data_IF_597503425967
#
_entry.id   IF_597503425967
#
_cell.length_a   1.000
_cell.length_b   1.000
_cell.length_c   1.000
_cell.angle_alpha   90.00
_cell.angle_beta   90.00
_cell.angle_gamma   90.00
#
_symmetry.space_group_name_H-M   'P 1'
#
loop_
_entity.id
_entity.type
_entity.pdbx_description
1 polymer ?
#
# COMPACT_ATOMS: atom_id res chain seq x y z
N UNK A 1 11.27 6.82 18.41
CA UNK A 1 11.35 8.41 18.64
C UNK A 1 11.40 9.17 17.05
N UNK A 2 9.99 9.17 16.45
CA UNK A 2 9.96 9.38 15.12
C UNK A 2 10.42 11.05 15.40
N UNK A 3 11.51 11.71 14.83
CA UNK A 3 11.55 12.97 14.82
C UNK A 3 11.99 13.15 13.07
N UNK A 4 11.38 14.20 12.66
CA UNK A 4 11.56 14.24 10.97
C UNK A 4 13.10 14.48 10.29
N UNK A 5 13.60 14.08 9.81
CA UNK A 5 14.95 14.01 9.50
C UNK A 5 14.40 14.91 7.86
N UNK A 6 15.20 15.67 7.39
CA UNK A 6 15.05 16.62 6.41
C UNK A 6 14.95 15.76 5.38
N UNK A 7 15.14 14.34 4.83
CA UNK A 7 14.81 13.42 3.45
C UNK A 7 13.24 13.37 4.04
N UNK A 8 13.03 13.20 5.35
CA UNK A 8 11.54 12.10 5.61
C UNK A 8 10.42 13.72 5.55
N UNK A 9 10.68 14.71 5.95
CA UNK A 9 10.36 15.85 5.36
C UNK A 9 9.68 16.29 3.89
N UNK A 10 11.21 16.12 3.48
CA UNK A 10 10.91 16.14 1.88
C UNK A 10 10.07 15.14 1.29
N UNK A 11 10.33 13.93 1.63
CA UNK A 11 9.48 12.82 0.94
C UNK A 11 8.21 12.83 1.36
N UNK A 12 7.57 13.69 3.01
CA UNK A 12 5.75 13.94 2.81
C UNK A 12 5.77 15.10 1.92
N UNK A 13 6.58 16.02 1.87
CA UNK A 13 5.97 17.56 1.59
C UNK A 13 5.84 16.59 -0.70
N UNK A 14 6.81 15.82 -0.77
CA UNK A 14 6.78 15.53 -2.72
C UNK A 14 5.02 14.31 -2.67
N UNK A 15 5.28 13.24 -1.36
CA UNK A 15 4.20 12.59 -1.40
C UNK A 15 2.86 12.31 -0.77
N UNK A 16 3.41 13.15 0.21
CA UNK A 16 2.37 13.38 0.67
C UNK A 16 2.16 12.37 2.29
N UNK A 17 1.50 12.98 3.25
CA UNK A 17 1.81 11.78 4.04
C UNK A 17 0.48 10.88 4.14
N UNK A 18 0.86 9.48 4.53
CA UNK A 18 0.13 8.25 4.63
C UNK A 18 -0.44 8.35 5.73
N UNK A 19 -1.45 7.18 5.91
CA UNK A 19 -2.69 6.95 6.77
C UNK A 19 -1.52 6.81 8.25
N UNK A 20 -0.32 5.72 8.06
CA UNK A 20 0.27 5.74 9.49
C UNK A 20 1.03 6.68 9.60
N UNK A 21 0.82 7.87 9.08
CA UNK A 21 1.47 9.39 9.45
C UNK A 21 0.74 9.77 10.87
N UNK A 22 1.76 9.98 12.35
CA UNK A 22 0.79 11.05 13.41
C UNK A 22 -0.02 12.23 12.97
N UNK A 23 -1.47 12.21 12.33
CA UNK A 23 -1.89 13.07 12.28
C UNK A 23 -1.85 14.86 12.72
N UNK A 24 -0.99 14.91 14.17
CA UNK A 24 -0.62 15.80 14.94
C UNK A 24 0.43 16.25 14.91
N UNK A 25 1.45 15.75 14.13
CA UNK A 25 2.51 15.99 14.33
C UNK A 25 2.68 16.99 12.86
N UNK A 26 3.42 18.07 13.62
CA UNK A 26 3.71 19.05 12.70
C UNK A 26 5.51 18.94 11.89
N UNK A 27 5.51 18.54 10.37
CA UNK A 27 5.28 18.97 9.56
C UNK A 27 4.19 18.20 9.10
N UNK A 28 3.74 16.85 9.40
CA UNK A 28 2.80 15.89 8.63
C UNK A 28 1.48 16.79 8.52
N UNK A 29 0.92 17.26 9.67
CA UNK A 29 -0.50 17.90 9.61
C UNK A 29 -0.60 19.23 8.43
N UNK A 30 0.17 19.56 7.95
CA UNK A 30 0.22 20.26 6.54
C UNK A 30 0.17 19.57 5.58
N UNK A 31 0.64 18.46 5.41
CA UNK A 31 0.64 17.23 3.79
C UNK A 31 0.11 16.35 4.30
N UNK A 32 -1.39 16.24 5.06
CA UNK A 32 -2.44 15.06 5.27
C UNK A 32 -2.64 14.68 4.17
N UNK A 33 -2.99 13.31 3.65
CA UNK A 33 -3.76 12.99 2.21
C UNK A 33 -4.87 13.90 2.10
N UNK A 34 -4.52 14.71 1.16
CA UNK A 34 -6.13 15.03 0.28
C UNK A 34 -6.50 14.36 -0.53
N UNK A 35 -7.46 13.41 -0.65
CA UNK A 35 -7.92 12.99 -1.27
C UNK A 35 -8.06 13.42 -3.17
N UNK A 36 -8.89 14.83 -2.55
CA UNK A 36 -9.17 15.57 -3.90
C UNK A 36 -7.47 15.90 -4.53
N UNK A 37 -6.65 15.82 -3.77
CA UNK A 37 -5.15 16.63 -4.13
C UNK A 37 -4.75 15.05 -5.58
N UNK A 38 -4.96 13.93 -4.57
CA UNK A 38 -4.45 12.60 -5.27
C UNK A 38 -5.46 12.24 -6.91
N UNK A 39 -6.34 12.47 -6.65
CA UNK A 39 -7.33 12.37 -8.00
C UNK A 39 -7.45 13.72 -8.94
N UNK A 40 -7.04 14.66 -8.26
CA UNK A 40 -6.83 15.92 -9.25
C UNK A 40 -5.36 15.73 -10.36
N UNK A 41 -4.82 15.33 -9.67
CA UNK A 41 -3.36 15.35 -10.13
C UNK A 41 -2.92 13.88 -10.88
N UNK A 42 -4.05 12.73 -10.54
CA UNK A 42 -3.85 11.83 -11.35
C UNK A 42 -3.17 10.54 -10.81
N UNK A 43 -2.89 10.61 -9.23
CA UNK A 43 -1.80 10.01 -9.08
C UNK A 43 -3.16 9.13 -8.23
N UNK A 44 -4.01 8.13 -9.48
CA UNK A 44 -4.96 7.05 -9.03
C UNK A 44 -4.40 5.63 -8.48
N UNK A 45 -2.94 5.31 -8.60
CA UNK A 45 -2.47 4.30 -7.71
C UNK A 45 -1.84 4.41 -6.29
N UNK A 46 -2.09 5.42 -6.04
CA UNK A 46 -1.74 6.24 -4.46
C UNK A 46 -2.98 6.31 -3.87
N UNK A 47 -3.56 7.07 -4.81
CA UNK A 47 -5.32 7.01 -4.40
C UNK A 47 -5.32 5.69 -3.75
N UNK A 48 -5.25 4.63 -4.74
CA UNK A 48 -5.72 3.77 -4.55
C UNK A 48 -5.04 2.65 -3.20
N UNK A 49 -3.55 2.90 -2.66
CA UNK A 49 -3.15 2.25 -2.32
C UNK A 49 -3.55 3.31 -0.33
N UNK A 50 -3.55 4.24 -0.47
CA UNK A 50 -4.03 5.24 0.77
C UNK A 50 -5.55 4.66 0.83
N UNK A 51 -6.55 4.55 -0.09
CA UNK A 51 -7.98 3.76 0.05
C UNK A 51 -8.15 2.36 0.92
N UNK A 52 -7.11 1.82 0.61
CA UNK A 52 -6.87 0.23 0.69
C UNK A 52 -6.51 0.11 2.23
N UNK A 53 -4.69 1.05 2.48
CA UNK A 53 -4.49 1.50 3.82
C UNK A 53 -5.49 2.18 4.84
N UNK A 54 -6.41 2.35 4.71
CA UNK A 54 -7.43 3.62 5.19
C UNK A 54 -8.64 1.87 5.64
N UNK A 55 -9.03 0.90 4.92
CA UNK A 55 -9.65 0.25 5.02
C UNK A 55 -9.14 -0.70 5.56
N UNK A 56 -7.50 -1.21 5.20
CA UNK A 56 -7.20 -2.34 6.43
C UNK A 56 -7.21 -2.05 7.93
N UNK A 57 -6.85 -0.74 8.24
CA UNK A 57 -7.24 0.06 9.63
C UNK A 57 -8.26 -0.58 9.95
N UNK A 58 -9.52 0.05 9.27
CA UNK A 58 -10.79 0.20 10.23
C UNK A 58 -10.69 -1.56 9.93
N UNK A 59 -11.04 -2.68 9.63
CA UNK A 59 -10.91 -3.96 9.79
C UNK A 59 -9.49 -4.56 10.50
N UNK A 60 -8.84 -3.41 11.41
CA UNK A 60 -8.13 -4.36 12.33
C UNK A 60 -6.58 -4.43 12.36
N UNK A 61 -6.03 -3.87 10.83
CA UNK A 61 -4.33 -3.89 10.81
C UNK A 61 -3.94 -2.79 11.31
N UNK A 62 -2.53 -3.16 11.85
CA UNK A 62 -1.78 -2.23 11.96
C UNK A 62 -0.93 -1.75 11.21
N UNK A 63 -0.55 -0.74 11.00
CA UNK A 63 0.00 0.17 9.34
C UNK A 63 1.45 -0.04 9.88
N UNK A 64 2.44 -0.85 9.09
CA UNK A 64 4.32 -1.14 9.68
C UNK A 64 4.80 0.24 8.93
N UNK A 65 4.42 -0.23 7.26
CA UNK A 65 5.22 0.59 6.50
C UNK A 65 4.49 0.77 4.82
N UNK A 66 4.82 1.74 4.00
CA UNK A 66 4.22 1.95 3.04
C UNK A 66 5.17 2.33 1.69
N UNK A 67 4.64 2.25 0.60
CA UNK A 67 5.26 2.21 -0.51
C UNK A 67 7.50 1.64 -0.01
N UNK A 68 7.54 0.66 0.14
CA UNK A 68 8.45 0.20 0.64
C UNK A 68 9.40 0.29 -0.61
N UNK A 69 10.44 0.72 -1.22
CA UNK A 69 10.92 0.57 -2.27
C UNK A 69 12.43 -0.09 -1.88
N UNK A 70 13.19 -0.93 -2.92
CA UNK A 70 13.99 -1.65 -3.18
C UNK A 70 14.56 -1.54 -4.33
N UNK A 71 15.71 -0.52 -4.78
CA UNK A 71 16.27 0.13 -5.62
C UNK A 71 16.90 -1.07 -6.69
N UNK A 72 15.97 -1.37 -8.20
CA UNK A 72 16.11 -2.23 -8.87
C UNK A 72 15.85 -3.78 -8.47
N UNK A 73 15.23 -3.89 -7.30
CA UNK A 73 14.64 -5.21 -6.82
C UNK A 73 13.00 -4.91 -7.04
N UNK A 74 12.69 -4.37 -6.37
CA UNK A 74 11.13 -4.00 -6.21
C UNK A 74 10.31 -3.17 -5.28
N UNK A 75 8.89 -2.92 -5.11
CA UNK A 75 8.36 -2.29 -4.28
C UNK A 75 7.31 -3.15 -3.73
N UNK A 76 6.43 -2.97 -2.50
CA UNK A 76 5.93 -3.05 -1.52
C UNK A 76 4.99 -2.29 -1.06
N UNK A 77 3.76 -2.11 -1.59
CA UNK A 77 2.78 -1.03 -1.52
C UNK A 77 2.45 -0.58 -0.29
N UNK A 78 2.19 -1.95 0.52
CA UNK A 78 1.83 -2.05 1.74
C UNK A 78 2.29 -3.03 2.63
N UNK A 79 2.52 -2.99 4.13
CA UNK A 79 3.06 -3.41 5.23
C UNK A 79 3.05 -3.97 6.20
N UNK A 80 1.73 -4.43 6.85
CA UNK A 80 0.74 -4.20 7.76
C UNK A 80 1.10 -5.64 8.83
N UNK A 81 0.60 -5.34 10.03
CA UNK A 81 -0.17 -6.97 11.08
C UNK A 81 -1.43 -6.91 10.79
N UNK A 82 -1.81 -7.70 10.59
CA UNK A 82 -3.49 -8.67 10.82
C UNK A 82 -2.73 -9.51 12.51
N UNK A 83 -3.43 -9.03 13.46
CA UNK A 83 -3.01 -9.98 14.51
C UNK A 83 -1.18 -9.82 14.67
N UNK A 84 -0.94 -11.03 14.83
CA UNK A 84 0.92 -11.56 14.39
C UNK A 84 1.39 -11.55 13.61
N UNK A 85 0.16 -11.79 12.45
CA UNK A 85 0.71 -12.40 11.30
C UNK A 85 1.46 -11.10 10.34
N UNK A 86 2.32 -10.91 9.71
CA UNK A 86 2.94 -9.95 8.71
C UNK A 86 1.78 -10.08 7.14
N UNK A 87 1.75 -8.93 6.88
CA UNK A 87 0.98 -9.13 5.81
C UNK A 87 1.63 -8.05 4.68
N UNK A 88 2.12 -8.20 3.64
CA UNK A 88 2.53 -7.61 2.27
C UNK A 88 1.41 -7.69 1.91
N UNK A 89 0.76 -6.72 0.81
CA UNK A 89 -0.26 -6.22 0.16
C UNK A 89 -0.30 -5.21 -0.92
N UNK A 90 -0.58 -6.28 -1.84
CA UNK A 90 -0.07 -5.06 -3.55
C UNK A 90 -1.27 -4.45 -3.70
N UNK A 91 -1.18 -2.96 -3.81
CA UNK A 91 -2.47 -2.92 -4.43
C UNK A 91 -2.87 -2.01 -6.04
N UNK A 92 -3.73 -2.96 -6.72
CA UNK A 92 -4.35 -2.78 -7.93
C UNK A 92 -5.10 -1.90 -8.09
N UNK A 93 -5.05 -0.34 -8.61
CA UNK A 93 -6.04 -0.06 -9.09
C UNK A 93 -6.70 0.48 -10.40
N UNK A 94 -7.98 0.50 -10.72
CA UNK A 94 -8.13 0.75 -11.77
C UNK A 94 -9.59 1.96 -11.36
N UNK A 95 -9.71 2.17 -13.16
CA UNK A 95 -10.35 3.56 -13.44
C UNK A 95 -11.34 3.08 -14.79
N UNK A 96 -12.97 3.35 -14.26
CA UNK A 96 -13.36 3.66 -15.85
C UNK A 96 -14.13 1.86 -15.98
N UNK A 97 -15.42 1.80 -16.61
CA UNK A 97 -16.03 0.84 -17.36
C UNK A 97 -16.68 0.16 -16.33
N UNK A 98 -17.05 -0.81 -16.69
CA UNK A 98 -18.37 -2.15 -15.67
C UNK A 98 -17.69 -2.40 -14.41
N UNK A 99 -18.72 -2.92 -13.30
CA UNK A 99 -17.87 -2.84 -12.13
C UNK A 99 -16.83 -4.04 -12.31
N UNK A 100 -17.28 -4.93 -11.10
CA UNK A 100 -16.66 -6.38 -10.64
C UNK A 100 -17.23 -7.28 -12.11
N UNK A 101 -16.44 -7.46 -12.79
CA UNK A 101 -16.08 -8.36 -13.54
C UNK A 101 -15.03 -9.45 -13.47
N UNK A 102 -14.72 -10.53 -14.27
CA UNK A 102 -13.98 -11.70 -13.60
C UNK A 102 -12.20 -10.72 -13.04
N UNK A 103 -11.48 -11.39 -11.81
CA UNK A 103 -10.50 -10.62 -11.70
C UNK A 103 -9.50 -10.90 -12.99
N UNK A 104 -9.16 -9.25 -13.60
CA UNK A 104 -8.71 -9.06 -15.13
C UNK A 104 -7.20 -8.92 -14.25
N UNK A 105 -6.68 -9.74 -12.93
CA UNK A 105 -5.15 -8.94 -12.56
C UNK A 105 -4.52 -10.21 -12.48
N UNK A 106 -4.13 -10.60 -13.27
CA UNK A 106 -3.05 -11.56 -12.99
C UNK A 106 -1.23 -11.35 -12.70
N UNK A 107 -0.91 -11.26 -11.75
CA UNK A 107 0.56 -11.27 -11.47
C UNK A 107 1.09 -11.69 -12.49
N UNK A 108 2.10 -11.11 -13.46
CA UNK A 108 2.90 -12.00 -14.20
C UNK A 108 4.13 -12.57 -13.36
N UNK A 109 4.82 -13.96 -13.56
CA UNK A 109 5.78 -14.18 -13.22
C UNK A 109 6.89 -13.15 -12.38
N UNK A 110 7.32 -12.44 -13.53
CA UNK A 110 8.16 -11.36 -13.37
C UNK A 110 8.16 -10.47 -12.47
N UNK A 111 6.66 -10.26 -12.26
CA UNK A 111 6.09 -9.27 -10.83
C UNK A 111 6.00 -9.82 -10.02
N UNK A 112 6.04 -11.22 -10.20
CA UNK A 112 5.71 -11.75 -8.45
C UNK A 112 6.76 -12.42 -7.95
N UNK A 113 8.09 -12.35 -9.16
CA UNK A 113 9.73 -12.47 -8.71
C UNK A 113 10.19 -11.04 -8.08
N UNK A 114 9.65 -9.92 -8.57
CA UNK A 114 10.39 -8.57 -8.25
C UNK A 114 9.25 -8.43 -6.97
N UNK A 115 8.33 -8.61 -6.61
CA UNK A 115 7.85 -8.55 -4.99
C UNK A 115 7.89 -9.50 -3.96
N UNK A 116 8.38 -10.82 -4.41
CA UNK A 116 9.02 -11.91 -3.56
C UNK A 116 10.81 -11.48 -3.09
N UNK A 117 11.29 -10.91 -4.24
CA UNK A 117 12.86 -10.47 -3.79
C UNK A 117 12.69 -9.16 -2.98
N UNK A 118 11.62 -7.94 -3.05
CA UNK A 118 11.79 -7.00 -1.85
C UNK A 118 11.03 -7.67 -0.80
N UNK A 119 9.64 -8.61 -0.75
CA UNK A 119 9.55 -9.44 0.77
C UNK A 119 11.07 -10.22 1.13
N UNK A 120 11.31 -10.66 0.54
CA UNK A 120 12.77 -10.80 1.02
C UNK A 120 13.67 -9.92 1.76
N UNK A 121 14.13 -9.23 0.90
CA UNK A 121 14.95 -7.84 1.14
C UNK A 121 14.46 -7.52 2.66
N UNK A 122 13.04 -6.87 2.51
CA UNK A 122 12.46 -6.54 3.97
C UNK A 122 12.75 -7.19 5.25
N UNK A 123 12.33 -8.41 4.96
CA UNK A 123 12.56 -9.65 6.10
C UNK A 123 14.15 -9.54 7.04
N UNK A 124 14.76 -9.84 5.46
CA UNK A 124 16.26 -9.79 6.10
C UNK A 124 16.85 -8.65 6.75
N UNK A 125 16.23 -7.66 5.92
CA UNK A 125 16.86 -6.00 6.61
C UNK A 125 16.25 -5.84 8.04
N UNK A 126 15.22 -6.28 8.14
CA UNK A 126 14.46 -6.49 9.52
C UNK A 126 14.90 -7.25 10.56
N UNK A 127 15.40 -8.12 10.11
CA UNK A 127 16.34 -9.49 10.69
C UNK A 127 14.58 -9.71 11.57
N UNK A 128 14.19 -10.06 10.57
CA UNK A 128 12.57 -11.23 10.92
C UNK A 128 12.41 -12.87 10.68
N UNK A 129 12.09 -13.48 11.83
CA UNK A 129 12.02 -14.55 11.45
C UNK A 129 10.77 -15.10 11.61
N UNK A 130 9.62 -15.02 10.75
CA UNK A 130 8.31 -15.42 10.87
C UNK A 130 7.23 -15.74 9.85
N UNK A 131 6.09 -16.02 10.07
CA UNK A 131 5.25 -16.21 8.69
C UNK A 131 4.88 -14.89 8.36
N UNK A 132 4.57 -15.09 6.98
CA UNK A 132 3.90 -13.95 6.35
C UNK A 132 2.92 -14.19 5.75
N UNK A 133 2.11 -13.27 4.82
CA UNK A 133 0.37 -13.63 4.36
C UNK A 133 0.94 -12.81 3.07
N UNK A 134 0.58 -12.96 1.98
CA UNK A 134 0.67 -11.82 0.80
C UNK A 134 -0.63 -11.98 0.34
N UNK A 135 -1.38 -10.79 0.52
CA UNK A 135 -2.62 -10.19 0.09
C UNK A 135 -2.48 -9.18 -1.47
N UNK A 136 -3.58 -9.17 -1.93
CA UNK A 136 -4.33 -8.65 -2.68
C UNK A 136 -5.40 -7.50 -2.86
N UNK A 137 -5.08 -6.42 -3.16
CA UNK A 137 -5.85 -5.76 -3.01
C UNK A 137 -6.28 -4.41 -4.14
N UNK A 138 -7.36 -5.01 -5.33
CA UNK A 138 -7.97 -4.41 -5.92
C UNK A 138 -9.14 -3.13 -6.01
N UNK A 139 -8.79 -1.93 -6.11
CA UNK A 139 -9.25 -0.67 -6.31
C UNK A 139 -9.79 -0.08 -7.04
N UNK A 140 -11.71 -0.16 -7.37
CA UNK A 140 -12.03 0.80 -8.63
C UNK A 140 -12.50 1.78 -8.54
N UNK A 141 -11.91 2.35 -8.98
CA UNK A 141 -12.64 4.12 -9.32
C UNK A 141 -13.19 4.67 -10.40
N UNK A 142 -14.49 4.43 -9.73
CA UNK A 142 -15.64 4.96 -11.05
C UNK A 142 -16.55 6.07 -10.69
N UNK A 143 -17.79 6.13 -10.97
CA UNK A 143 -18.40 7.50 -11.28
C UNK A 143 -19.26 7.53 -9.27
N UNK A 144 -19.05 6.29 -8.71
CA UNK A 144 -19.41 6.42 -7.26
C UNK A 144 -18.25 6.14 -6.13
N UNK A 145 -18.53 5.68 -5.40
CA UNK A 145 -17.99 5.40 -3.96
C UNK A 145 -16.64 4.44 -4.59
N UNK A 146 -15.72 4.69 -4.23
CA UNK A 146 -14.42 3.83 -4.31
C UNK A 146 -14.89 2.12 -3.49
N UNK A 147 -14.63 1.23 -4.31
CA UNK A 147 -15.11 -0.65 -4.09
C UNK A 147 -13.53 -0.64 -3.96
N UNK A 148 -13.30 -1.39 -3.11
CA UNK A 148 -12.18 -2.16 -2.78
C UNK A 148 -12.13 -3.67 -2.12
N UNK A 149 -11.68 -4.61 -2.67
CA UNK A 149 -11.82 -6.21 -2.83
C UNK A 149 -10.40 -6.32 -1.72
N UNK A 150 -10.22 -6.75 -1.00
CA UNK A 150 -9.20 -7.54 -0.96
C UNK A 150 -9.23 -8.95 -0.67
N UNK A 151 -7.90 -9.72 -1.34
CA UNK A 151 -7.72 -11.21 -1.65
C UNK A 151 -7.03 -11.51 -0.62
N UNK A 152 -7.03 -12.12 0.64
CA UNK A 152 -6.24 -13.40 1.34
C UNK A 152 -5.62 -14.12 0.84
N UNK A 153 -4.37 -14.03 0.78
CA UNK A 153 -3.47 -15.06 -0.27
C UNK A 153 -3.69 -14.97 -1.65
N UNK A 154 -3.51 -13.71 -2.16
CA UNK A 154 -3.71 -13.78 -3.41
C UNK A 154 -2.81 -14.07 -4.22
N UNK A 155 -1.58 -14.89 -3.83
CA UNK A 155 -0.41 -14.98 -4.51
C UNK A 155 -0.48 -16.71 -4.30
N UNK A 156 -1.16 -17.61 -3.59
CA UNK A 156 -0.77 -18.88 -3.89
C UNK A 156 -1.59 -19.85 -4.33
N UNK A 157 -2.99 -19.10 -5.67
CA UNK A 157 -3.53 -19.63 -6.24
C UNK A 157 -3.16 -19.26 -7.76
N UNK A 158 -1.92 -20.36 -8.12
CA UNK A 158 -1.38 -20.34 -9.50
C UNK A 158 -0.56 -21.90 -9.81
#
# INVERSE_FOLDING_TARGET
KGYGTKQHIEAIQKSKATPIHRKSFNPVSHHLPNMAYLQRNRLLGKLGEQLVACKMIRIGHEMVEMNYNVPKVGELDIISKDSDMLVFTEVNTQTGGQGWGEPRWQITEKKRDRIMNAVQHYMDNNELDCDFRFDVAEVFLGSGKPQINIIKDGMTGY
#
